data_IF_465528023377
#
_entry.id   IF_465528023377
#
_cell.length_a   1.000
_cell.length_b   1.000
_cell.length_c   1.000
_cell.angle_alpha   90.00
_cell.angle_beta   90.00
_cell.angle_gamma   90.00
#
_symmetry.space_group_name_H-M   'P 1'
#
loop_
_entity.id
_entity.type
_entity.pdbx_description
1 polymer ?
#
# COMPACT_ATOMS: atom_id res chain seq x y z
N UNK A 1 19.60 -19.28 -25.95
CA UNK A 1 19.42 -20.44 -25.60
C UNK A 1 20.40 -20.82 -24.58
N UNK A 2 20.09 -21.48 -23.91
CA UNK A 2 21.31 -21.97 -23.17
C UNK A 2 22.37 -23.11 -23.41
N UNK A 3 23.85 -22.69 -23.50
CA UNK A 3 24.73 -23.58 -24.22
C UNK A 3 25.41 -24.64 -23.39
N UNK A 4 25.07 -24.70 -22.48
CA UNK A 4 26.10 -25.42 -21.32
C UNK A 4 26.18 -26.54 -21.76
N UNK A 5 27.26 -27.42 -21.68
CA UNK A 5 27.39 -29.14 -22.24
C UNK A 5 26.78 -29.61 -21.01
N UNK A 6 26.31 -31.21 -21.28
CA UNK A 6 25.71 -31.88 -20.36
C UNK A 6 26.59 -32.10 -19.18
N UNK A 7 28.09 -32.18 -19.64
CA UNK A 7 28.66 -32.56 -18.24
C UNK A 7 29.34 -30.88 -17.91
N UNK A 8 29.33 -29.96 -17.90
CA UNK A 8 29.30 -29.25 -16.95
C UNK A 8 27.93 -28.70 -16.50
N UNK A 9 27.19 -29.30 -17.07
CA UNK A 9 25.42 -28.81 -16.51
C UNK A 9 25.52 -29.46 -15.40
N UNK A 10 25.94 -30.87 -15.31
CA UNK A 10 25.69 -32.30 -14.31
C UNK A 10 26.93 -31.68 -12.97
N UNK A 11 28.31 -31.43 -13.26
CA UNK A 11 28.68 -30.67 -12.31
C UNK A 11 28.47 -29.60 -11.39
N UNK A 12 27.77 -28.50 -12.11
CA UNK A 12 27.32 -27.64 -11.54
C UNK A 12 25.99 -27.48 -10.68
N UNK A 13 25.54 -28.63 -11.45
CA UNK A 13 24.16 -28.95 -9.82
C UNK A 13 24.38 -29.96 -8.88
N UNK A 14 25.61 -30.91 -9.50
CA UNK A 14 26.21 -31.36 -8.16
C UNK A 14 26.91 -30.71 -7.28
N UNK A 15 27.45 -29.59 -7.36
CA UNK A 15 28.27 -28.49 -6.42
C UNK A 15 27.23 -27.77 -5.97
N UNK A 16 25.94 -27.00 -6.50
CA UNK A 16 25.16 -26.42 -6.01
C UNK A 16 24.26 -27.04 -5.18
N UNK A 17 23.85 -28.61 -5.43
CA UNK A 17 22.70 -28.95 -4.65
C UNK A 17 21.51 -29.07 -4.88
N UNK A 18 21.26 -28.41 -6.65
CA UNK A 18 20.05 -28.13 -6.97
C UNK A 18 20.11 -28.17 -8.46
N UNK A 19 19.26 -28.15 -9.24
CA UNK A 19 18.64 -28.35 -10.63
C UNK A 19 18.37 -26.96 -11.13
N UNK A 20 19.76 -26.04 -11.06
CA UNK A 20 19.57 -24.84 -11.64
C UNK A 20 19.21 -24.94 -12.85
N UNK A 21 19.10 -25.76 -14.06
CA UNK A 21 18.53 -25.82 -15.25
C UNK A 21 17.43 -25.36 -15.68
N UNK A 22 16.45 -25.71 -14.33
CA UNK A 22 15.30 -25.30 -14.35
C UNK A 22 14.87 -23.57 -13.75
N UNK A 23 15.47 -23.12 -13.29
CA UNK A 23 15.95 -21.63 -12.77
C UNK A 23 16.84 -21.27 -12.81
N UNK A 24 16.71 -21.01 -14.62
CA UNK A 24 18.26 -20.19 -14.48
C UNK A 24 18.33 -18.80 -14.51
N UNK A 25 19.62 -18.10 -14.06
CA UNK A 25 20.06 -16.66 -13.79
C UNK A 25 19.63 -16.00 -15.11
N UNK A 26 20.05 -16.41 -16.53
CA UNK A 26 19.59 -16.00 -17.81
C UNK A 26 18.70 -15.58 -18.41
N UNK A 27 17.79 -14.66 -18.84
CA UNK A 27 16.69 -14.77 -19.34
C UNK A 27 17.26 -15.24 -21.38
N UNK A 28 16.07 -16.03 -21.76
CA UNK A 28 16.05 -16.50 -23.07
C UNK A 28 15.09 -16.23 -23.73
N UNK A 29 14.15 -16.98 -24.04
CA UNK A 29 12.77 -17.02 -24.76
C UNK A 29 11.76 -16.85 -24.13
N UNK A 30 11.88 -16.93 -23.00
CA UNK A 30 10.60 -17.11 -22.10
C UNK A 30 10.27 -15.80 -21.66
N UNK A 31 11.01 -15.21 -21.81
CA UNK A 31 10.81 -13.20 -21.58
C UNK A 31 9.92 -12.69 -23.03
N UNK A 32 8.30 -12.22 -22.68
CA UNK A 32 7.95 -11.27 -23.56
C UNK A 32 8.83 -10.18 -24.09
N UNK A 33 8.36 -10.41 -25.92
CA UNK A 33 9.13 -9.74 -26.57
C UNK A 33 9.52 -7.98 -26.64
N UNK A 34 10.75 -7.56 -26.85
CA UNK A 34 11.07 -5.99 -26.73
C UNK A 34 9.60 -5.44 -27.71
N UNK A 35 9.12 -5.86 -28.65
CA UNK A 35 8.03 -5.20 -29.56
C UNK A 35 6.50 -5.86 -28.80
N UNK A 36 5.57 -5.03 -28.64
CA UNK A 36 4.20 -4.74 -27.59
C UNK A 36 3.62 -4.43 -29.06
N UNK A 37 2.39 -4.56 -28.94
CA UNK A 37 1.04 -3.86 -29.68
C UNK A 37 0.79 -2.96 -29.03
N UNK A 38 0.14 -1.80 -29.83
CA UNK A 38 -0.24 -0.60 -28.62
C UNK A 38 -1.39 -0.52 -27.63
N UNK A 39 -1.20 -0.91 -26.42
CA UNK A 39 -2.58 -0.88 -25.36
C UNK A 39 -3.84 0.28 -25.62
N UNK A 40 -4.65 -0.32 -25.67
CA UNK A 40 -5.84 0.55 -24.96
C UNK A 40 -6.20 0.30 -23.61
N UNK A 41 -5.64 1.28 -22.79
CA UNK A 41 -5.82 1.65 -21.60
C UNK A 41 -7.24 2.04 -20.75
N UNK A 42 -7.74 1.64 -19.72
CA UNK A 42 -8.93 1.90 -19.47
C UNK A 42 -9.28 3.25 -18.80
N UNK A 43 -10.15 3.74 -18.65
CA UNK A 43 -10.55 5.03 -18.27
C UNK A 43 -10.73 4.74 -16.52
N UNK A 44 -10.22 6.30 -16.00
CA UNK A 44 -10.33 6.80 -14.64
C UNK A 44 -12.30 6.66 -14.29
N UNK A 45 -12.71 6.29 -13.01
CA UNK A 45 -13.77 6.64 -12.67
C UNK A 45 -14.67 7.93 -12.73
N UNK A 46 -14.16 8.71 -13.10
CA UNK A 46 -14.19 9.99 -13.61
C UNK A 46 -14.09 10.47 -14.69
N UNK A 47 -14.23 9.74 -16.05
CA UNK A 47 -14.91 10.12 -16.76
C UNK A 47 -15.99 9.32 -17.33
N UNK A 48 -16.88 10.18 -17.03
CA UNK A 48 -18.41 10.15 -17.34
C UNK A 48 -19.27 11.18 -17.74
N UNK A 49 -20.00 11.38 -18.76
CA UNK A 49 -20.63 12.42 -19.27
C UNK A 49 -21.36 13.53 -18.54
N UNK A 50 -21.84 12.90 -17.55
CA UNK A 50 -22.93 13.07 -16.64
C UNK A 50 -22.94 12.84 -15.06
N UNK A 51 -23.66 13.54 -14.29
CA UNK A 51 -23.64 13.32 -12.45
C UNK A 51 -21.84 13.20 -12.02
N UNK A 52 -21.47 14.43 -12.54
CA UNK A 52 -19.87 14.64 -12.30
C UNK A 52 -18.95 15.86 -12.12
N UNK A 53 -19.52 16.50 -11.73
CA UNK A 53 -19.48 17.37 -11.19
C UNK A 53 -17.87 17.44 -10.40
N UNK A 54 -16.97 18.54 -10.75
CA UNK A 54 -15.87 18.72 -9.80
C UNK A 54 -15.82 18.84 -8.54
N UNK A 55 -17.59 19.42 -7.72
CA UNK A 55 -17.42 20.13 -6.75
C UNK A 55 -17.37 19.12 -5.93
N UNK A 56 -18.19 18.46 -6.15
CA UNK A 56 -19.02 17.34 -5.32
C UNK A 56 -17.70 15.79 -5.14
N UNK A 57 -16.44 16.17 -6.09
CA UNK A 57 -15.36 15.31 -5.89
C UNK A 57 -13.37 16.04 -5.31
N UNK A 58 -14.01 17.33 -5.41
CA UNK A 58 -12.61 18.00 -4.69
C UNK A 58 -12.17 17.97 -3.25
N UNK A 59 -11.89 16.72 -3.07
CA UNK A 59 -11.09 16.68 -1.57
C UNK A 59 -9.92 17.98 -1.24
N UNK A 60 -9.39 18.48 -1.83
CA UNK A 60 -8.47 19.56 -1.77
C UNK A 60 -9.64 20.65 -1.00
N UNK A 61 -10.56 20.76 -1.23
CA UNK A 61 -11.66 21.54 -0.66
C UNK A 61 -11.97 21.44 0.72
N UNK A 62 -12.42 20.17 0.87
CA UNK A 62 -13.03 19.08 2.02
C UNK A 62 -11.65 19.33 3.45
N UNK A 63 -10.38 19.55 3.04
CA UNK A 63 -9.73 19.91 4.22
C UNK A 63 -10.04 21.40 4.64
N UNK A 64 -10.38 21.09 5.78
CA UNK A 64 -10.76 22.34 6.93
C UNK A 64 -9.21 22.69 7.96
N UNK A 65 -9.70 24.07 8.52
CA UNK A 65 -8.72 24.16 9.46
C UNK A 65 -8.55 23.27 10.44
N UNK A 66 -7.18 23.05 11.11
CA UNK A 66 -7.30 22.04 12.53
C UNK A 66 -8.30 22.78 13.20
N UNK A 67 -9.35 21.69 14.05
CA UNK A 67 -9.64 21.59 15.40
C UNK A 67 -8.76 22.04 16.74
N UNK A 68 -9.10 22.96 17.39
CA UNK A 68 -8.78 23.54 18.18
C UNK A 68 -8.89 23.17 19.73
N UNK A 69 -8.36 22.42 20.29
CA UNK A 69 -8.78 21.66 21.66
C UNK A 69 -8.61 22.78 22.62
N UNK A 70 -7.76 23.21 22.46
CA UNK A 70 -7.24 24.34 23.73
C UNK A 70 -6.50 25.13 23.28
N UNK A 71 -7.06 26.59 23.92
CA UNK A 71 -6.65 27.97 23.85
C UNK A 71 -6.31 28.73 24.59
N UNK A 72 -5.10 29.42 24.76
CA UNK A 72 -4.37 30.39 25.74
C UNK A 72 -6.06 31.76 25.70
N UNK A 73 -6.11 31.65 24.81
CA UNK A 73 -7.83 32.79 24.50
C UNK A 73 -8.70 31.94 25.33
N UNK A 74 -9.38 32.33 26.12
CA UNK A 74 -10.66 32.21 26.83
C UNK A 74 -11.67 32.24 26.02
N UNK A 75 -12.34 31.23 25.13
CA UNK A 75 -13.76 31.56 24.96
C UNK A 75 -14.57 30.97 25.81
N UNK A 76 -15.23 31.90 26.68
CA UNK A 76 -16.34 31.74 27.60
C UNK A 76 -17.86 31.07 27.12
N UNK A 77 -17.98 29.66 27.44
CA UNK A 77 -18.76 28.46 27.09
C UNK A 77 -19.85 29.56 27.97
N UNK A 78 -21.18 29.47 27.21
CA UNK A 78 -22.65 29.53 28.01
C UNK A 78 -22.81 28.57 29.04
N UNK A 79 -23.17 29.10 30.11
CA UNK A 79 -22.36 28.38 31.42
C UNK A 79 -23.32 26.81 31.42
N UNK A 80 -22.55 25.87 32.00
CA UNK A 80 -22.71 24.87 32.28
C UNK A 80 -21.85 24.28 33.55
N UNK A 81 -22.40 23.92 34.75
CA UNK A 81 -21.10 23.29 35.51
C UNK A 81 -20.35 22.50 35.30
N UNK A 82 -19.36 22.61 36.02
CA UNK A 82 -18.20 21.47 35.60
C UNK A 82 -18.76 20.64 36.18
N UNK A 83 -19.27 19.36 35.77
CA UNK A 83 -19.24 17.89 37.12
C UNK A 83 -18.02 17.68 37.07
N UNK A 84 -17.08 17.72 38.29
CA UNK A 84 -16.05 17.06 39.13
C UNK A 84 -16.01 15.60 38.53
N UNK A 85 -16.54 15.11 38.39
CA UNK A 85 -16.30 13.28 38.27
C UNK A 85 -14.68 12.93 37.71
N UNK A 86 -14.19 12.22 38.99
CA UNK A 86 -12.81 11.87 38.25
C UNK A 86 -13.00 10.99 36.77
N UNK A 87 -11.74 11.73 35.89
CA UNK A 87 -11.64 11.21 34.52
C UNK A 87 -10.80 10.27 34.23
N UNK A 88 -11.15 9.14 33.55
CA UNK A 88 -9.92 7.66 33.22
C UNK A 88 -8.74 8.36 32.48
N UNK A 89 -7.85 7.70 32.50
CA UNK A 89 -6.69 8.16 31.30
C UNK A 89 -7.04 7.88 30.38
N UNK A 90 -7.03 8.07 29.45
CA UNK A 90 -7.09 8.01 27.95
C UNK A 90 -5.39 7.87 26.96
N UNK A 91 -5.79 6.74 26.40
CA UNK A 91 -4.39 6.82 25.23
C UNK A 91 -4.78 7.00 23.59
N UNK A 92 -4.07 7.13 22.92
CA UNK A 92 -4.23 7.88 21.88
C UNK A 92 -4.83 7.17 20.86
N UNK A 93 -4.74 5.85 21.11
CA UNK A 93 -5.55 4.82 20.46
C UNK A 93 -5.37 3.09 20.95
N UNK A 94 -6.16 2.13 20.77
CA UNK A 94 -6.07 1.07 21.05
C UNK A 94 -4.77 0.56 21.04
N UNK A 95 -4.93 -0.70 22.32
CA UNK A 95 -3.51 -1.33 22.41
C UNK A 95 -2.85 -2.26 21.05
N UNK A 96 -2.15 -2.25 20.29
CA UNK A 96 -1.35 -3.10 19.30
C UNK A 96 -2.13 -4.85 20.00
N UNK A 97 -2.85 -5.40 18.25
CA UNK A 97 -3.41 -6.30 18.39
C UNK A 97 -1.63 -7.60 18.47
N UNK A 98 -1.52 -8.33 19.30
CA UNK A 98 -0.59 -8.93 18.86
C UNK A 98 -0.01 -10.06 17.85
N UNK A 99 0.61 -9.62 16.78
CA UNK A 99 0.01 -10.65 15.14
C UNK A 99 0.38 -12.09 15.94
N UNK A 100 -0.09 -13.14 15.10
CA UNK A 100 -0.56 -14.53 15.50
C UNK A 100 1.20 -14.90 14.24
N UNK A 101 2.21 -15.75 14.91
CA UNK A 101 2.46 -16.34 14.48
C UNK A 101 2.39 -17.12 12.82
N UNK A 102 3.17 -16.83 12.12
CA UNK A 102 3.29 -17.91 10.83
C UNK A 102 2.88 -19.24 10.80
N UNK A 103 1.90 -19.85 10.05
CA UNK A 103 1.71 -20.85 9.64
C UNK A 103 1.95 -21.51 8.68
N UNK A 104 2.79 -20.42 7.48
CA UNK A 104 2.92 -20.91 6.35
C UNK A 104 4.82 -21.78 6.80
#
# INVERSE_FOLDING_TARGET
MASATKLIQRLRNLLSGHELQSKLQLRYTEISKRTQPPPKLPVGPSHRFANNYYCQRDGRRESGPPSVVMSSQKALTAGSEASGKPKQPVTPGSPLKELPLSVD
#
